data_IF_672264095104
#
_entry.id   IF_672264095104
#
_cell.length_a   1.000
_cell.length_b   1.000
_cell.length_c   1.000
_cell.angle_alpha   90.00
_cell.angle_beta   90.00
_cell.angle_gamma   90.00
#
_symmetry.space_group_name_H-M   'P 1'
#
loop_
_entity.id
_entity.type
_entity.pdbx_description
1 polymer ?
#
# COMPACT_ATOMS: atom_id res chain seq x y z
N UNK A 1 -84.04 -39.18 3.47
CA UNK A 1 -82.60 -39.23 2.28
C UNK A 1 -81.94 -38.01 2.24
N UNK A 2 -80.94 -37.85 3.31
CA UNK A 2 -80.12 -36.69 3.09
C UNK A 2 -79.08 -36.53 2.86
N UNK A 3 -78.41 -35.86 1.62
CA UNK A 3 -77.73 -35.67 0.56
C UNK A 3 -76.19 -34.80 1.03
N UNK A 4 -75.49 -35.32 2.02
CA UNK A 4 -74.08 -34.62 2.24
C UNK A 4 -73.39 -34.11 1.15
N UNK A 5 -72.86 -32.61 0.52
CA UNK A 5 -72.16 -32.46 -0.54
C UNK A 5 -71.08 -31.85 0.33
N UNK A 6 -70.24 -32.67 0.33
CA UNK A 6 -68.72 -32.05 0.65
C UNK A 6 -67.87 -31.53 -0.01
N UNK A 7 -67.53 -30.02 0.07
CA UNK A 7 -66.76 -29.24 -0.79
C UNK A 7 -65.05 -29.39 -0.50
N UNK A 8 -64.09 -29.93 -1.16
CA UNK A 8 -62.83 -30.10 -1.27
C UNK A 8 -62.03 -28.66 -1.33
N UNK A 9 -61.38 -28.47 -0.41
CA UNK A 9 -61.31 -27.10 -0.68
C UNK A 9 -59.21 -27.23 -1.15
N UNK A 10 -59.01 -26.64 -2.22
CA UNK A 10 -57.77 -26.95 -2.96
C UNK A 10 -57.01 -26.14 -2.31
N UNK A 11 -56.07 -26.03 -1.77
CA UNK A 11 -55.08 -24.79 -1.34
C UNK A 11 -53.80 -25.18 -1.76
N UNK A 12 -54.10 -24.34 -3.21
CA UNK A 12 -52.73 -23.93 -3.83
C UNK A 12 -51.67 -23.35 -3.19
N UNK A 13 -50.50 -24.04 -2.88
CA UNK A 13 -49.14 -23.19 -2.48
C UNK A 13 -48.49 -22.58 -3.26
N UNK A 14 -48.29 -21.35 -3.82
CA UNK A 14 -47.50 -20.57 -4.18
C UNK A 14 -46.13 -20.59 -3.74
N UNK A 15 -45.19 -21.40 -4.14
CA UNK A 15 -43.45 -21.58 -3.99
C UNK A 15 -43.45 -20.10 -4.67
N UNK A 16 -43.06 -18.55 -3.48
CA UNK A 16 -42.39 -17.96 -4.36
C UNK A 16 -40.46 -18.30 -4.20
N UNK A 17 -40.19 -18.21 -5.46
CA UNK A 17 -39.07 -18.47 -5.89
C UNK A 17 -38.03 -16.93 -5.67
N UNK A 18 -37.74 -16.54 -4.48
CA UNK A 18 -37.13 -15.67 -4.16
C UNK A 18 -35.40 -15.62 -5.18
N UNK A 19 -35.47 -14.81 -6.22
CA UNK A 19 -34.17 -14.93 -7.11
C UNK A 19 -33.85 -13.90 -6.07
N UNK A 20 -32.79 -14.48 -5.40
CA UNK A 20 -31.61 -13.82 -5.07
C UNK A 20 -30.87 -13.04 -6.02
N UNK A 21 -30.68 -11.81 -6.61
CA UNK A 21 -29.93 -11.55 -7.40
C UNK A 21 -28.49 -11.56 -6.64
N UNK A 22 -27.29 -12.13 -7.04
CA UNK A 22 -26.45 -11.66 -7.10
C UNK A 22 -25.48 -10.44 -7.50
N UNK A 23 -25.71 -9.45 -6.74
CA UNK A 23 -24.91 -8.40 -6.94
C UNK A 23 -23.50 -8.54 -7.25
N UNK A 24 -23.27 -8.54 -8.49
CA UNK A 24 -22.17 -8.65 -9.15
C UNK A 24 -21.02 -7.33 -8.32
N UNK A 25 -20.30 -7.35 -7.07
CA UNK A 25 -19.11 -6.24 -6.81
C UNK A 25 -18.57 -6.15 -8.50
N UNK A 26 -19.04 -4.85 -8.47
CA UNK A 26 -17.84 -4.06 -9.41
C UNK A 26 -17.13 -4.07 -8.97
N UNK A 27 -15.91 -4.35 -9.88
CA UNK A 27 -14.56 -4.26 -9.10
C UNK A 27 -14.33 -2.90 -9.52
N UNK A 28 -14.00 -2.09 -8.02
CA UNK A 28 -13.36 -0.70 -8.18
C UNK A 28 -12.45 -0.08 -9.27
N UNK A 29 -12.67 0.46 -10.49
CA UNK A 29 -11.61 0.78 -11.40
C UNK A 29 -10.07 1.32 -10.64
N UNK A 30 -8.97 1.05 -11.13
CA UNK A 30 -7.63 1.31 -10.82
C UNK A 30 -7.41 2.93 -10.91
N UNK A 31 -6.97 3.11 -9.90
CA UNK A 31 -6.27 4.42 -9.27
C UNK A 31 -4.68 4.66 -10.37
N UNK A 32 -5.00 6.15 -10.75
CA UNK A 32 -3.93 6.22 -11.39
C UNK A 32 -2.96 7.44 -10.71
N UNK A 33 -1.87 6.99 -10.53
CA UNK A 33 -0.85 7.69 -9.24
C UNK A 33 -0.04 8.68 -10.53
N UNK A 34 -0.42 10.29 -9.77
CA UNK A 34 0.07 11.21 -10.69
C UNK A 34 0.92 11.65 -9.74
N UNK A 35 2.76 11.35 -10.44
CA UNK A 35 3.55 12.54 -10.25
C UNK A 35 3.22 13.68 -9.16
N UNK A 36 4.10 14.11 -7.89
CA UNK A 36 3.74 14.97 -7.46
C UNK A 36 2.37 15.52 -6.46
N UNK A 37 1.86 14.31 -6.77
CA UNK A 37 0.11 14.34 -5.66
C UNK A 37 0.66 13.27 -4.60
N UNK A 38 -0.88 13.72 -3.21
CA UNK A 38 -0.44 12.67 -2.41
C UNK A 38 -1.95 11.64 -1.99
N UNK A 39 -1.69 10.59 -2.06
CA UNK A 39 -2.64 9.87 -1.88
C UNK A 39 -2.77 9.38 -0.49
N UNK A 40 -4.09 9.95 0.14
CA UNK A 40 -4.27 8.90 1.51
C UNK A 40 -3.96 10.66 2.10
N UNK A 41 -4.50 10.24 3.71
CA UNK A 41 -4.29 11.56 4.24
C UNK A 41 -2.99 11.91 5.10
N UNK A 42 -2.76 13.23 5.52
CA UNK A 42 -1.52 13.32 5.96
C UNK A 42 -1.10 12.98 7.43
N UNK A 43 -0.39 11.83 7.89
CA UNK A 43 -0.38 11.28 9.49
C UNK A 43 1.19 11.63 9.77
N UNK A 44 2.24 11.36 8.93
CA UNK A 44 3.42 11.44 9.02
C UNK A 44 3.91 13.11 8.46
N UNK A 45 5.46 13.28 9.26
CA UNK A 45 6.35 13.91 8.64
C UNK A 45 6.86 13.73 7.31
N UNK A 46 7.32 14.86 6.84
CA UNK A 46 8.00 14.05 5.45
C UNK A 46 9.20 13.15 6.13
N UNK A 47 9.64 12.16 5.55
CA UNK A 47 10.92 11.02 5.41
C UNK A 47 12.10 11.07 5.98
N UNK A 48 12.66 12.26 6.28
CA UNK A 48 13.71 12.18 7.64
C UNK A 48 13.61 12.77 8.54
N UNK A 49 13.62 10.88 9.30
CA UNK A 49 13.12 11.12 11.01
C UNK A 49 14.41 11.21 11.70
N UNK A 50 14.36 11.23 12.93
CA UNK A 50 15.62 10.91 13.81
C UNK A 50 16.10 9.42 13.92
N UNK A 51 15.17 8.39 13.45
CA UNK A 51 15.98 7.17 13.56
C UNK A 51 16.29 6.72 12.35
N UNK A 52 15.81 7.36 11.07
CA UNK A 52 16.14 7.11 9.58
C UNK A 52 17.26 7.16 9.33
N UNK A 53 17.57 7.11 7.65
CA UNK A 53 18.82 7.05 7.05
C UNK A 53 19.24 9.07 6.82
N UNK A 54 20.51 8.75 7.58
CA UNK A 54 21.10 10.16 7.51
C UNK A 54 22.25 10.13 6.80
N UNK A 55 22.84 9.37 5.70
CA UNK A 55 23.87 8.85 5.02
C UNK A 55 25.01 7.65 5.81
N UNK A 56 24.40 7.13 6.93
CA UNK A 56 25.07 5.89 7.20
C UNK A 56 24.81 4.13 6.53
N UNK A 57 25.52 3.60 6.54
CA UNK A 57 24.64 2.43 5.49
C UNK A 57 23.54 2.02 6.78
N UNK A 58 22.66 1.54 6.36
CA UNK A 58 21.53 0.86 6.79
C UNK A 58 20.84 -0.62 5.74
N UNK A 59 21.15 -1.84 6.86
CA UNK A 59 21.36 -2.87 6.34
C UNK A 59 21.90 -3.60 4.85
N UNK A 60 22.78 -2.99 4.48
CA UNK A 60 23.60 -2.75 3.48
C UNK A 60 23.43 -1.89 2.69
N UNK A 61 22.79 -0.84 2.67
CA UNK A 61 21.86 -0.10 1.30
C UNK A 61 22.90 1.19 2.29
N UNK A 62 23.73 2.00 1.01
CA UNK A 62 24.00 3.32 1.36
C UNK A 62 23.58 4.10 0.81
N UNK A 63 23.48 5.53 1.57
CA UNK A 63 23.37 6.68 1.39
C UNK A 63 24.32 7.64 0.02
N UNK A 64 23.94 7.59 -0.98
CA UNK A 64 25.03 8.27 -2.17
C UNK A 64 24.85 9.72 -2.40
N UNK A 65 25.75 10.51 -2.78
CA UNK A 65 25.33 11.80 -3.74
C UNK A 65 24.57 11.82 -4.55
N UNK A 66 23.86 10.76 -5.62
CA UNK A 66 23.21 11.18 -7.01
C UNK A 66 22.53 9.42 -6.78
N UNK A 67 21.28 9.12 -7.80
CA UNK A 67 20.48 8.18 -7.89
C UNK A 67 21.55 7.10 -8.44
N UNK A 68 21.75 5.77 -8.30
CA UNK A 68 22.37 4.60 -9.04
C UNK A 68 21.58 3.78 -9.70
N UNK A 69 21.55 3.62 -10.94
CA UNK A 69 20.58 3.23 -12.49
C UNK A 69 21.13 2.20 -12.72
N UNK A 70 21.61 0.98 -11.98
CA UNK A 70 22.03 -0.07 -12.47
C UNK A 70 21.03 -0.90 -12.50
N UNK A 71 20.08 -1.03 -11.36
CA UNK A 71 18.63 -1.14 -11.11
C UNK A 71 18.16 -0.35 -11.04
N UNK A 72 17.07 0.07 -11.70
CA UNK A 72 15.50 1.36 -11.33
C UNK A 72 14.24 0.35 -11.68
N UNK A 73 13.88 0.35 -10.60
CA UNK A 73 12.12 -0.48 -10.57
C UNK A 73 11.43 0.50 -9.13
N UNK A 74 10.19 0.74 -9.35
CA UNK A 74 9.38 0.97 -8.87
C UNK A 74 7.82 0.31 -7.95
N UNK A 75 7.97 -0.01 -7.10
CA UNK A 75 6.84 -0.59 -6.12
C UNK A 75 5.82 0.41 -5.43
N UNK A 76 5.05 0.55 -5.13
CA UNK A 76 3.66 1.13 -4.51
C UNK A 76 2.97 0.75 -3.11
N UNK A 77 3.34 1.61 -2.34
CA UNK A 77 3.12 1.21 -0.76
C UNK A 77 1.65 1.78 -0.59
N UNK A 78 0.75 1.38 -0.23
CA UNK A 78 -0.67 2.23 0.44
C UNK A 78 -0.83 1.52 1.62
N UNK A 79 -1.19 2.33 2.30
CA UNK A 79 -1.41 2.26 4.30
C UNK A 79 -2.88 2.80 4.33
N UNK A 80 -3.75 1.68 5.18
CA UNK A 80 -4.84 2.08 5.73
C UNK A 80 -4.71 2.08 7.13
N UNK A 81 -5.42 2.81 7.65
CA UNK A 81 -5.70 2.70 9.14
C UNK A 81 -6.81 2.69 9.73
N UNK A 82 -7.57 1.56 10.36
CA UNK A 82 -9.14 1.45 10.26
C UNK A 82 -10.00 2.19 8.75
N UNK A 83 -9.60 1.65 7.88
CA UNK A 83 -10.09 1.30 6.94
C UNK A 83 -10.04 2.86 5.99
N UNK A 84 -9.12 4.35 6.41
CA UNK A 84 -9.22 5.22 5.94
C UNK A 84 -7.33 5.30 5.48
N UNK A 85 -6.86 5.58 3.79
CA UNK A 85 -5.56 5.80 3.48
C UNK A 85 -4.76 6.77 4.23
N UNK A 86 -3.90 5.96 4.48
CA UNK A 86 -2.47 7.28 4.92
C UNK A 86 -1.48 8.08 3.81
N UNK A 87 -1.01 8.46 3.66
CA UNK A 87 -0.02 8.98 2.93
C UNK A 87 1.22 8.38 3.50
N UNK A 88 2.05 7.90 2.91
CA UNK A 88 3.40 7.50 2.53
C UNK A 88 4.04 8.39 2.17
N UNK A 89 4.80 9.68 3.42
CA UNK A 89 5.54 11.24 2.67
C UNK A 89 6.44 10.62 1.83
N UNK A 90 6.54 11.57 1.72
CA UNK A 90 7.86 12.05 0.51
C UNK A 90 9.23 12.32 1.33
N UNK A 91 10.05 11.82 0.80
CA UNK A 91 11.61 12.03 1.32
C UNK A 91 12.21 10.95 2.21
N UNK A 92 11.16 10.13 2.25
CA UNK A 92 11.90 8.51 3.28
C UNK A 92 13.06 8.70 2.13
N UNK A 93 14.18 8.26 2.82
CA UNK A 93 15.36 8.18 2.00
C UNK A 93 16.09 9.25 1.28
N UNK A 94 15.71 10.22 1.47
CA UNK A 94 16.65 11.05 1.21
C UNK A 94 16.84 12.49 2.02
N UNK A 95 18.14 12.40 2.27
CA UNK A 95 19.29 12.77 3.37
C UNK A 95 18.94 14.62 3.19
N UNK A 96 18.10 14.95 4.50
CA UNK A 96 17.80 16.40 4.45
C UNK A 96 20.26 17.36 4.32
N UNK A 97 19.81 18.41 4.11
CA UNK A 97 18.84 19.63 3.29
C UNK A 97 18.36 19.18 2.16
N UNK A 98 17.34 18.85 1.82
CA UNK A 98 15.92 19.12 0.31
C UNK A 98 15.34 19.92 0.17
N UNK A 99 15.24 20.27 -1.29
CA UNK A 99 14.28 21.34 -1.35
C UNK A 99 12.94 20.67 -1.62
N UNK A 100 11.82 21.12 -1.60
CA UNK A 100 10.51 20.38 -2.28
C UNK A 100 9.93 21.15 -3.25
N UNK A 101 10.11 21.17 -4.49
CA UNK A 101 9.19 22.00 -5.37
C UNK A 101 7.82 20.90 -6.28
N UNK A 102 6.80 21.97 -5.99
CA UNK A 102 5.30 21.34 -6.07
C UNK A 102 5.17 19.88 -5.85
N UNK A 103 5.39 19.18 -4.66
CA UNK A 103 4.85 18.17 -4.07
C UNK A 103 5.78 17.20 -4.35
N UNK A 104 7.02 17.49 -5.13
CA UNK A 104 8.58 16.04 -5.36
C UNK A 104 9.75 16.76 -4.71
N UNK A 105 10.43 16.21 -4.69
CA UNK A 105 11.73 15.93 -3.73
C UNK A 105 12.22 15.48 -4.52
N UNK A 106 13.64 16.12 -4.96
CA UNK A 106 14.99 15.37 -6.05
C UNK A 106 16.01 15.30 -5.16
N UNK A 107 17.35 15.16 -5.42
CA UNK A 107 18.53 14.45 -4.39
C UNK A 107 18.56 15.73 -3.45
N UNK A 108 18.71 15.05 -1.89
CA UNK A 108 19.16 15.69 -1.01
C UNK A 108 20.55 16.15 -0.97
N UNK A 109 21.12 16.42 0.10
CA UNK A 109 22.20 15.45 0.74
C UNK A 109 23.07 14.38 0.05
N UNK A 110 22.32 13.60 0.45
CA UNK A 110 22.08 12.08 -0.06
C UNK A 110 20.62 11.56 0.13
N UNK A 111 20.73 10.44 -1.47
CA UNK A 111 20.00 9.48 -1.49
C UNK A 111 20.02 8.18 -1.23
N UNK A 112 19.21 7.38 -0.46
CA UNK A 112 19.58 5.44 -0.36
C UNK A 112 18.98 5.21 -1.76
N UNK A 113 19.55 3.92 -2.02
CA UNK A 113 18.86 3.09 -2.98
C UNK A 113 17.28 2.95 -3.03
N UNK A 114 16.87 2.99 -2.01
CA UNK A 114 14.92 2.79 -1.36
C UNK A 114 14.95 3.88 -0.91
N UNK A 115 13.79 4.97 -1.76
CA UNK A 115 13.64 6.24 -1.59
C UNK A 115 12.06 6.62 -1.62
N UNK A 116 11.25 7.45 -1.58
CA UNK A 116 10.05 8.21 -1.89
C UNK A 116 10.51 9.46 -2.39
N UNK A 117 10.38 9.79 -3.45
CA UNK A 117 10.23 11.92 -3.95
C UNK A 117 8.52 12.90 -3.93
N UNK A 118 7.88 11.80 -3.60
CA UNK A 118 6.31 12.33 -3.17
C UNK A 118 5.46 11.10 -2.44
N UNK A 119 4.32 12.22 -2.46
CA UNK A 119 3.54 11.31 -1.44
C UNK A 119 2.37 10.39 -2.19
N UNK A 120 2.87 9.99 -3.30
CA UNK A 120 2.29 9.35 -3.59
C UNK A 120 2.00 7.70 -3.47
N UNK A 121 3.15 7.14 -2.57
CA UNK A 121 3.19 5.86 -2.03
C UNK A 121 4.12 4.96 -3.24
N UNK A 122 5.01 5.76 -4.29
CA UNK A 122 5.42 4.91 -4.98
C UNK A 122 6.85 4.46 -4.56
N UNK A 123 7.43 4.01 -4.24
CA UNK A 123 8.83 3.55 -3.75
C UNK A 123 9.73 3.20 -4.35
N UNK A 124 10.99 4.53 -4.97
CA UNK A 124 11.59 4.04 -5.87
C UNK A 124 13.12 3.32 -5.64
N UNK A 125 13.35 1.74 -6.12
CA UNK A 125 14.78 0.99 -5.78
C UNK A 125 15.64 1.43 -7.03
N UNK A 126 16.40 2.54 -6.40
CA UNK A 126 17.62 2.90 -7.68
C UNK A 126 19.11 2.37 -7.21
N UNK A 127 19.44 1.31 -7.26
CA UNK A 127 20.56 0.58 -7.10
C UNK A 127 21.50 0.10 -7.71
N UNK A 128 23.45 0.32 -7.28
CA UNK A 128 24.25 -0.24 -8.15
C UNK A 128 24.37 -1.40 -8.11
N UNK A 129 24.01 -2.55 -8.04
CA UNK A 129 23.45 -3.92 -7.90
C UNK A 129 21.89 -4.43 -7.84
N UNK A 130 22.38 -5.72 -8.57
CA UNK A 130 21.05 -6.78 -8.98
C UNK A 130 19.95 -7.55 -7.98
N UNK A 131 20.53 -7.26 -6.54
CA UNK A 131 20.21 -7.99 -5.25
C UNK A 131 18.92 -7.50 -5.30
N UNK A 132 18.14 -8.51 -4.60
CA UNK A 132 16.83 -7.99 -4.05
C UNK A 132 16.87 -7.16 -2.51
N UNK A 133 15.51 -6.32 -2.51
CA UNK A 133 15.15 -5.52 -1.62
C UNK A 133 14.06 -5.46 -1.35
N UNK A 134 13.99 -5.70 0.24
CA UNK A 134 12.67 -5.60 1.01
C UNK A 134 11.71 -4.44 1.03
N UNK A 135 10.39 -4.84 1.79
CA UNK A 135 9.88 -3.57 2.68
C UNK A 135 10.58 -3.34 4.01
N UNK A 136 10.91 -4.26 4.60
CA UNK A 136 11.72 -4.54 6.00
C UNK A 136 12.45 -3.50 5.79
N UNK A 137 13.71 -3.37 4.39
CA UNK A 137 15.25 -2.77 4.60
C UNK A 137 14.62 -1.07 4.27
N UNK A 138 13.27 -0.93 3.68
CA UNK A 138 12.78 0.85 3.28
C UNK A 138 11.91 1.11 4.13
N UNK A 139 11.85 0.25 5.68
CA UNK A 139 11.14 0.84 6.51
C UNK A 139 12.16 1.35 7.88
N UNK A 140 13.20 0.21 7.44
CA UNK A 140 14.93 0.76 8.59
C UNK A 140 15.43 2.16 7.91
N UNK A 141 15.03 2.28 6.57
CA UNK A 141 15.12 4.05 5.98
C UNK A 141 14.96 4.94 6.48
N UNK A 142 13.43 4.83 6.37
CA UNK A 142 12.74 5.66 6.85
C UNK A 142 12.60 5.72 8.74
N UNK A 143 13.55 4.68 9.24
CA UNK A 143 13.64 4.51 10.84
C UNK A 143 12.21 4.34 11.73
N UNK A 144 10.95 3.45 10.56
CA UNK A 144 9.50 3.38 11.35
C UNK A 144 9.65 1.58 11.25
N UNK A 145 9.04 1.48 12.60
CA UNK A 145 8.76 0.07 12.67
C UNK A 145 7.33 -1.06 11.98
N UNK A 146 8.10 -1.79 11.45
CA UNK A 146 6.96 -2.82 10.65
C UNK A 146 7.73 -4.62 11.30
N UNK A 147 5.86 -4.50 11.70
CA UNK A 147 5.51 -5.85 12.25
C UNK A 147 4.15 -6.30 12.07
N UNK A 148 3.86 -7.68 12.70
CA UNK A 148 2.27 -7.98 12.42
C UNK A 148 1.26 -6.86 13.82
N UNK A 149 1.68 -5.87 14.46
CA UNK A 149 1.06 -5.37 15.03
C UNK A 149 1.10 -3.68 15.11
N UNK A 150 2.16 -3.43 14.42
CA UNK A 150 2.79 -1.89 13.99
C UNK A 150 2.96 -1.99 12.80
N UNK A 151 2.51 -0.32 12.28
CA UNK A 151 3.69 0.34 11.03
C UNK A 151 3.53 1.30 11.22
N UNK A 152 4.75 2.29 11.34
CA UNK A 152 5.36 3.57 11.88
C UNK A 152 4.22 3.59 12.49
N UNK A 153 4.59 3.27 14.03
CA UNK A 153 3.74 3.76 15.08
C UNK A 153 1.92 3.52 15.14
N UNK A 154 1.39 3.24 13.92
CA UNK A 154 0.62 2.86 13.97
C UNK A 154 -0.05 1.07 14.55
N UNK A 155 -0.12 1.49 15.48
CA UNK A 155 -1.18 -0.18 16.47
C UNK A 155 -2.18 -0.68 16.21
N UNK A 156 -2.13 -2.17 15.85
CA UNK A 156 -3.27 -2.78 15.62
C UNK A 156 -2.88 -4.17 14.94
N UNK A 157 -3.54 -5.04 14.81
CA UNK A 157 -3.64 -6.14 13.72
C UNK A 157 -3.27 -5.63 12.42
N UNK A 158 -1.99 -6.22 12.05
CA UNK A 158 -1.41 -5.53 10.74
C UNK A 158 -2.11 -6.78 9.70
N UNK A 159 -2.92 -6.23 8.47
CA UNK A 159 -2.72 -7.25 7.53
C UNK A 159 -1.59 -6.83 6.18
N UNK A 160 -1.48 -7.56 5.71
CA UNK A 160 -0.29 -7.33 4.13
C UNK A 160 -0.84 -8.00 3.08
N UNK A 161 -1.21 -7.16 2.03
CA UNK A 161 -1.53 -7.55 0.73
C UNK A 161 -0.07 -7.58 -0.35
N UNK A 162 -0.09 -8.25 -1.25
CA UNK A 162 0.90 -8.39 -2.05
C UNK A 162 -0.16 -8.08 -3.81
N UNK A 163 0.05 -7.24 -4.99
CA UNK A 163 -0.93 -7.72 -5.85
C UNK A 163 -2.09 -7.89 -5.37
N UNK A 164 -2.90 -7.21 -4.79
CA UNK A 164 -4.14 -7.81 -4.07
C UNK A 164 -4.18 -8.75 -3.18
N UNK A 165 -3.23 -9.67 -3.25
CA UNK A 165 -2.98 -11.47 -2.61
C UNK A 165 -3.02 -11.06 -1.01
N UNK A 166 -3.57 -11.79 -0.22
CA UNK A 166 -3.22 -11.78 0.83
C UNK A 166 -1.71 -12.37 1.44
N UNK A 167 -1.09 -11.67 2.02
CA UNK A 167 0.39 -12.03 2.22
C UNK A 167 0.90 -12.32 3.92
N UNK A 168 1.21 -13.95 4.05
CA UNK A 168 0.91 -14.57 5.38
C UNK A 168 2.23 -14.67 6.02
N UNK A 169 3.21 -13.85 5.17
CA UNK A 169 4.72 -14.24 6.09
C UNK A 169 5.08 -12.93 6.32
N UNK A 170 5.86 -12.74 7.31
CA UNK A 170 6.61 -11.12 7.34
C UNK A 170 6.35 -10.22 6.93
N UNK A 171 5.91 -9.42 6.98
CA UNK A 171 5.29 -8.08 6.15
C UNK A 171 7.07 -7.01 5.80
N UNK A 172 7.78 -7.47 6.49
CA UNK A 172 9.04 -7.16 6.25
C UNK A 172 10.09 -8.01 4.67
N UNK A 173 9.81 -9.44 4.96
CA UNK A 173 9.97 -10.21 3.88
C UNK A 173 9.74 -9.75 2.53
N UNK A 174 8.76 -8.64 2.35
CA UNK A 174 7.71 -8.40 1.04
C UNK A 174 8.89 -7.85 0.03
N UNK A 175 9.05 -8.02 -1.23
CA UNK A 175 10.31 -7.98 -1.70
C UNK A 175 9.46 -6.49 -2.96
N UNK A 176 10.31 -5.73 -2.90
CA UNK A 176 10.02 -4.21 -4.20
C UNK A 176 10.68 -4.73 -5.15
N UNK A 177 9.84 -5.50 -6.12
CA UNK A 177 9.61 -5.66 -7.23
C UNK A 177 9.08 -4.69 -8.42
N UNK A 178 9.62 -4.66 -9.60
CA UNK A 178 8.65 -3.92 -10.38
C UNK A 178 7.05 -4.37 -10.61
N UNK A 179 6.59 -2.39 -10.68
CA UNK A 179 5.34 -2.64 -10.02
C UNK A 179 4.57 -3.34 -9.32
N UNK A 180 5.38 -4.13 -8.15
CA UNK A 180 4.52 -4.57 -6.85
C UNK A 180 3.86 -3.88 -6.43
N UNK A 181 2.50 -4.03 -6.38
CA UNK A 181 1.61 -2.82 -5.21
C UNK A 181 1.45 -3.70 -3.68
N UNK A 182 1.57 -2.91 -2.90
CA UNK A 182 1.65 -3.50 -1.41
C UNK A 182 0.88 -2.83 -0.79
N UNK A 183 0.09 -3.47 0.10
CA UNK A 183 -0.73 -2.49 0.76
C UNK A 183 -0.80 -3.38 2.58
N UNK A 184 -0.69 -2.54 2.95
CA UNK A 184 -0.46 -2.72 4.51
C UNK A 184 -1.74 -2.14 5.19
N UNK A 185 -2.54 -2.39 6.39
CA UNK A 185 -3.95 -2.04 6.95
C UNK A 185 -3.54 -2.65 8.53
N UNK A 186 -3.72 -1.48 8.97
CA UNK A 186 -3.85 -1.28 10.50
C UNK A 186 -5.07 -1.34 10.83
N UNK A 187 -5.49 -2.11 11.57
CA UNK A 187 -6.83 -2.40 12.95
C UNK A 187 -8.58 -2.43 11.98
N UNK A 188 -9.31 -2.78 12.42
CA UNK A 188 -10.75 -2.78 11.22
C UNK A 188 -11.64 -1.46 11.36
N UNK A 189 -12.45 -1.00 10.42
CA UNK A 189 -12.43 -2.50 9.87
C UNK A 189 -11.22 -2.37 8.38
N UNK A 190 -11.30 -3.29 7.60
CA UNK A 190 -10.27 -3.49 6.77
C UNK A 190 -11.24 -3.42 5.32
N UNK A 191 -10.41 -2.69 4.23
CA UNK A 191 -10.31 -2.63 2.68
C UNK A 191 -10.33 -3.69 2.08
N UNK A 192 -11.09 -3.67 0.59
CA UNK A 192 -10.44 -4.51 -0.65
C UNK A 192 -9.02 -3.63 -0.86
N UNK A 193 -8.02 -4.22 -0.92
CA UNK A 193 -7.04 -3.47 -1.62
C UNK A 193 -7.15 -3.29 -3.01
N UNK A 194 -6.94 -1.70 -2.78
CA UNK A 194 -7.02 -1.11 -4.34
C UNK A 194 -5.92 -1.49 -5.22
N UNK A 195 -6.11 -1.11 -6.84
CA UNK A 195 -5.33 -1.12 -7.91
C UNK A 195 -4.42 0.48 -7.95
N UNK A 196 -3.65 0.55 -8.29
CA UNK A 196 -3.09 1.67 -8.79
C UNK A 196 -2.57 1.28 -10.19
N UNK A 197 -2.80 2.51 -11.16
CA UNK A 197 -2.24 2.18 -12.08
C UNK A 197 -0.52 3.50 -12.78
N UNK A 198 0.86 3.03 -12.49
CA UNK A 198 1.93 3.93 -12.61
C UNK A 198 1.32 4.84 -13.70
N UNK A 199 2.48 5.78 -13.33
CA UNK A 199 2.84 7.23 -14.71
C UNK A 199 3.94 6.25 -15.72
N UNK A 200 3.37 6.64 -16.33
CA UNK A 200 3.84 6.41 -17.77
C UNK A 200 5.51 6.82 -17.56
N UNK A 201 6.37 5.72 -18.27
CA UNK A 201 8.06 5.67 -17.76
C UNK A 201 8.53 5.46 -16.65
N UNK A 202 7.83 5.09 -15.23
CA UNK A 202 7.86 4.25 -14.10
C UNK A 202 7.37 2.87 -14.18
#
# INVERSE_FOLDING_TARGET
MTVQNSARIFVVLLLGHAVLGAESQREAAPIPLVQATQVGATKFEPGDTPSGGHGQTIDGIEGSSREMLQVHVHAHLSLFLKGEQIAIPYGIGIVQPFEVKNGFVGVGRGIYWLHTHDATGIIHVESPDSRTYTLGQFFDIWGQTLNAREVAGLKGAVRAYVDGKRHSGDPRDIVLGAHTQITLEVGAPFVTPPVYVFPAGL
#
